data_IF_892501042081
#
_entry.id   IF_892501042081
#
_cell.length_a   1.000
_cell.length_b   1.000
_cell.length_c   1.000
_cell.angle_alpha   90.00
_cell.angle_beta   90.00
_cell.angle_gamma   90.00
#
_symmetry.space_group_name_H-M   'P 1'
#
loop_
_entity.id
_entity.type
_entity.pdbx_description
1 polymer ?
#
# COMPACT_ATOMS: atom_id res chain seq x y z
N UNK A 1 12.31 8.32 23.35
CA UNK A 1 10.97 8.59 22.26
C UNK A 1 10.07 7.45 22.33
N UNK A 2 9.03 7.39 22.63
CA UNK A 2 8.60 6.40 22.13
C UNK A 2 7.70 6.73 20.68
N UNK A 3 8.01 6.25 19.45
CA UNK A 3 7.72 6.53 18.22
C UNK A 3 6.18 5.31 18.17
N UNK A 4 5.62 5.91 16.87
CA UNK A 4 4.38 4.60 16.22
C UNK A 4 5.39 4.50 14.90
N UNK A 5 4.71 3.05 14.76
CA UNK A 5 5.00 1.96 13.52
C UNK A 5 3.99 2.79 12.94
N UNK A 6 4.56 3.08 11.06
CA UNK A 6 3.73 2.67 9.86
C UNK A 6 3.97 1.59 8.50
N UNK A 7 3.27 1.05 8.17
CA UNK A 7 3.33 -0.26 6.96
C UNK A 7 3.47 0.60 6.16
N UNK A 8 3.97 0.48 4.96
CA UNK A 8 4.57 1.47 3.70
C UNK A 8 3.68 0.45 2.72
N UNK A 9 2.78 1.36 2.06
CA UNK A 9 2.13 0.38 0.44
C UNK A 9 2.15 1.90 -0.14
N UNK A 10 2.07 1.20 -1.45
CA UNK A 10 2.50 2.35 -2.90
C UNK A 10 0.91 1.79 -3.42
N UNK A 11 -0.16 2.66 -4.00
CA UNK A 11 -1.14 2.89 -4.86
C UNK A 11 -1.09 3.14 -6.12
N UNK A 12 -2.37 2.46 -6.83
CA UNK A 12 -2.38 2.94 -8.58
C UNK A 12 -3.99 3.44 -8.47
N UNK A 13 -4.00 3.93 -9.56
CA UNK A 13 -4.72 4.17 -10.40
C UNK A 13 -4.94 3.41 -11.95
N UNK A 14 -5.54 2.35 -11.28
CA UNK A 14 -5.62 1.49 -13.17
C UNK A 14 -6.98 2.20 -14.01
N UNK A 15 -6.73 2.00 -15.31
CA UNK A 15 -8.01 2.27 -15.93
C UNK A 15 -8.89 0.72 -15.85
N UNK A 16 -10.12 0.76 -16.01
CA UNK A 16 -11.55 0.29 -15.96
C UNK A 16 -11.03 -0.75 -17.20
N UNK A 17 -11.35 -1.95 -17.18
CA UNK A 17 -11.30 -3.01 -18.80
C UNK A 17 -12.71 -2.39 -19.42
N UNK A 18 -13.77 -1.84 -19.02
CA UNK A 18 -14.87 -0.98 -19.65
C UNK A 18 -14.78 -0.07 -19.08
N UNK A 19 -15.37 0.88 -20.34
CA UNK A 19 -15.65 2.62 -19.62
C UNK A 19 -16.89 2.52 -19.68
N UNK A 20 -17.07 3.18 -18.48
CA UNK A 20 -18.58 3.58 -18.37
C UNK A 20 -18.97 4.76 -19.67
N UNK A 21 -20.44 4.36 -19.52
CA UNK A 21 -20.75 5.59 -19.95
C UNK A 21 -20.91 6.97 -19.79
N UNK A 22 -20.73 7.30 -18.82
CA UNK A 22 -20.51 8.37 -18.20
C UNK A 22 -18.71 8.67 -17.59
N UNK A 23 -17.80 8.34 -18.18
CA UNK A 23 -16.61 9.06 -17.61
C UNK A 23 -16.33 10.57 -17.88
N UNK A 24 -16.11 10.96 -17.00
CA UNK A 24 -15.95 12.12 -16.98
C UNK A 24 -14.48 12.72 -17.27
N UNK A 25 -14.02 13.99 -18.08
CA UNK A 25 -12.91 14.40 -19.04
C UNK A 25 -11.65 14.45 -18.05
N UNK A 26 -11.00 13.83 -17.11
CA UNK A 26 -10.34 13.63 -16.39
C UNK A 26 -8.72 13.43 -17.19
N UNK A 27 -7.82 14.04 -17.66
CA UNK A 27 -6.88 14.32 -18.51
C UNK A 27 -5.74 13.34 -18.35
N UNK A 28 -5.60 13.62 -16.83
CA UNK A 28 -4.55 12.85 -15.74
C UNK A 28 -4.90 12.22 -14.46
N UNK A 29 -5.15 10.99 -14.50
CA UNK A 29 -4.69 9.84 -13.09
C UNK A 29 -4.36 10.64 -12.09
N UNK A 30 -3.26 11.33 -11.92
CA UNK A 30 -2.67 12.38 -10.63
C UNK A 30 -3.94 13.20 -10.29
N UNK A 31 -3.79 13.82 -10.83
CA UNK A 31 -5.06 14.64 -10.67
C UNK A 31 -6.28 14.81 -9.94
N UNK A 32 -6.45 13.35 -9.84
CA UNK A 32 -7.93 12.48 -9.45
C UNK A 32 -7.49 12.40 -7.43
N UNK A 33 -5.99 12.45 -7.67
CA UNK A 33 -6.12 11.68 -5.54
C UNK A 33 -5.95 13.26 -5.12
N UNK A 34 -5.04 14.34 -6.58
CA UNK A 34 -4.95 15.36 -5.56
C UNK A 34 -6.23 16.52 -5.38
N UNK A 35 -7.15 16.30 -6.71
CA UNK A 35 -8.43 16.89 -6.28
C UNK A 35 -9.17 16.20 -4.96
N UNK A 36 -9.17 14.96 -4.77
CA UNK A 36 -9.83 14.05 -3.48
C UNK A 36 -9.00 14.93 -2.02
N UNK A 37 -7.83 14.99 -2.38
CA UNK A 37 -7.39 15.07 -1.03
C UNK A 37 -7.18 17.17 -0.78
N UNK A 38 -6.95 17.79 -2.08
CA UNK A 38 -7.63 19.37 -1.67
C UNK A 38 -9.26 19.17 -1.37
N UNK A 39 -10.03 18.59 -1.91
CA UNK A 39 -11.81 18.43 -1.26
C UNK A 39 -11.58 18.21 0.50
N UNK A 40 -10.93 16.94 0.73
CA UNK A 40 -10.40 16.96 1.79
C UNK A 40 -9.61 17.85 3.01
N UNK A 41 -8.65 18.34 2.31
CA UNK A 41 -7.97 19.63 2.80
C UNK A 41 -9.16 20.97 3.05
N UNK A 42 -10.16 21.12 2.55
CA UNK A 42 -11.42 21.83 2.42
C UNK A 42 -12.30 21.64 3.77
N UNK A 43 -12.85 20.73 3.65
CA UNK A 43 -13.93 19.87 3.90
C UNK A 43 -13.97 19.40 5.70
N UNK A 44 -12.30 19.15 5.81
CA UNK A 44 -12.12 18.56 6.67
C UNK A 44 -12.29 16.97 7.04
N UNK A 45 -13.04 16.76 6.45
CA UNK A 45 -13.55 15.28 6.65
C UNK A 45 -14.45 14.90 5.36
N UNK A 46 -14.19 13.47 4.92
CA UNK A 46 -15.32 12.70 3.79
C UNK A 46 -15.53 11.38 4.37
N UNK A 47 -17.10 11.20 4.64
CA UNK A 47 -17.29 9.91 4.90
C UNK A 47 -18.36 9.13 4.16
N UNK A 48 -18.05 8.00 4.07
CA UNK A 48 -18.96 6.73 3.44
C UNK A 48 -19.26 5.64 4.22
N UNK A 49 -20.31 5.24 3.41
CA UNK A 49 -20.89 3.89 3.96
C UNK A 49 -20.03 2.93 2.80
N UNK A 50 -18.79 1.83 3.15
CA UNK A 50 -19.06 0.76 2.53
C UNK A 50 -19.71 -0.48 2.61
N UNK A 51 -19.97 -0.42 1.12
CA UNK A 51 -21.26 -1.47 0.68
C UNK A 51 -21.18 -2.71 1.60
N UNK A 52 -21.66 -3.32 2.84
CA UNK A 52 -21.35 -4.28 3.30
C UNK A 52 -22.85 -5.06 4.26
N UNK A 53 -22.76 -6.03 4.74
CA UNK A 53 -23.95 -6.33 5.71
C UNK A 53 -24.60 -5.14 6.33
N UNK A 54 -23.72 -4.51 7.33
CA UNK A 54 -23.60 -3.71 8.23
C UNK A 54 -23.91 -2.12 7.33
N UNK A 55 -23.61 -1.62 6.34
CA UNK A 55 -23.53 -0.01 6.09
C UNK A 55 -22.55 0.71 6.79
N UNK A 56 -21.67 0.07 7.80
CA UNK A 56 -20.54 0.84 8.39
C UNK A 56 -20.04 1.89 8.18
N UNK A 57 -19.61 3.08 8.59
CA UNK A 57 -19.24 4.24 8.12
C UNK A 57 -17.60 4.23 8.42
N UNK A 58 -16.55 4.39 7.19
CA UNK A 58 -15.38 5.25 7.24
C UNK A 58 -15.39 6.37 7.12
N UNK A 59 -14.46 6.95 7.79
CA UNK A 59 -13.96 8.12 7.91
C UNK A 59 -12.85 8.80 7.38
N UNK A 60 -12.55 9.60 6.33
CA UNK A 60 -10.99 10.33 6.56
C UNK A 60 -11.14 11.89 7.29
N UNK A 61 -10.01 11.85 8.17
CA UNK A 61 -10.96 13.39 8.71
C UNK A 61 -9.23 14.03 8.27
N UNK A 62 -8.51 14.67 7.48
CA UNK A 62 -7.89 15.78 7.34
C UNK A 62 -7.27 16.32 9.19
N UNK A 63 -6.19 16.57 8.78
CA UNK A 63 -5.13 16.90 10.49
C UNK A 63 -4.25 17.25 9.83
N UNK A 64 -3.25 17.50 8.89
CA UNK A 64 -2.00 18.23 8.92
C UNK A 64 -1.53 18.54 7.13
N UNK A 65 -0.79 19.15 7.35
CA UNK A 65 -0.12 19.09 5.46
C UNK A 65 1.54 19.30 5.71
N UNK A 66 2.22 17.93 5.65
CA UNK A 66 3.50 18.53 5.72
C UNK A 66 4.13 19.03 4.28
N UNK A 67 4.03 19.18 3.00
CA UNK A 67 3.80 19.71 1.51
C UNK A 67 2.69 19.74 1.25
N UNK A 68 2.99 20.24 -0.23
CA UNK A 68 1.83 19.99 -1.04
C UNK A 68 1.48 18.90 -1.33
N UNK A 69 1.98 17.89 -1.31
CA UNK A 69 1.69 16.67 -1.89
C UNK A 69 1.83 15.71 -0.73
N UNK A 70 2.05 15.86 0.58
CA UNK A 70 1.98 14.73 1.78
C UNK A 70 1.35 15.09 2.92
N UNK A 71 0.27 14.02 3.20
CA UNK A 71 -0.82 14.85 4.10
C UNK A 71 -0.76 13.72 5.62
N UNK A 72 -1.16 14.41 6.17
CA UNK A 72 -1.57 13.53 7.03
C UNK A 72 -3.20 13.26 7.58
N UNK A 73 -4.05 12.29 8.03
CA UNK A 73 -5.11 12.27 8.23
C UNK A 73 -5.35 11.06 9.05
N UNK A 74 -7.02 11.28 10.16
CA UNK A 74 -7.05 9.91 10.62
C UNK A 74 -8.29 9.02 9.65
N UNK A 75 -7.61 8.17 9.71
CA UNK A 75 -8.83 6.90 8.95
C UNK A 75 -9.84 6.17 10.24
N UNK A 76 -11.16 6.52 10.25
CA UNK A 76 -11.51 5.70 11.15
C UNK A 76 -12.63 4.64 10.44
N UNK A 77 -13.05 3.62 11.08
CA UNK A 77 -14.35 2.75 10.84
C UNK A 77 -15.33 2.90 12.21
N UNK A 78 -16.40 2.93 11.43
CA UNK A 78 -17.47 2.36 12.78
C UNK A 78 -17.41 1.55 13.12
N UNK A 79 -17.06 1.08 14.59
CA UNK A 79 -18.20 -0.02 15.40
C UNK A 79 -18.61 0.35 16.32
N UNK A 80 -19.48 -0.64 16.38
CA UNK A 80 -20.65 -0.81 17.46
C UNK A 80 -20.16 -1.71 18.41
N UNK A 81 -20.48 -1.00 19.72
CA UNK A 81 -19.66 -1.61 20.81
C UNK A 81 -21.08 -1.60 21.51
N UNK A 82 -20.84 -2.86 22.87
CA UNK A 82 -21.69 -3.46 24.12
C UNK A 82 -21.20 -2.64 25.18
N UNK A 83 -21.72 -1.87 25.54
CA UNK A 83 -21.26 -1.39 26.90
C UNK A 83 -22.13 -1.71 28.27
N UNK A 84 -21.51 -2.58 28.91
CA UNK A 84 -22.34 -3.17 30.44
C UNK A 84 -22.47 -2.14 31.53
N UNK A 85 -23.36 -1.80 31.91
CA UNK A 85 -23.33 -0.80 33.14
C UNK A 85 -24.04 -1.25 34.63
N UNK A 86 -23.39 -1.01 35.26
CA UNK A 86 -24.44 -1.03 36.56
C UNK A 86 -25.64 -0.14 36.80
N UNK A 87 -27.13 -0.56 36.31
CA UNK A 87 -28.04 0.40 36.47
C UNK A 87 -29.36 -0.22 37.49
N UNK A 88 -29.56 0.10 38.53
CA UNK A 88 -30.31 -0.14 39.64
C UNK A 88 -29.67 -1.81 40.02
N UNK A 89 -28.61 -1.94 40.46
CA UNK A 89 -28.32 -3.13 41.06
C UNK A 89 -28.20 -4.40 40.14
N UNK A 90 -28.50 -4.04 38.38
CA UNK A 90 -28.45 -5.38 37.40
C UNK A 90 -27.50 -4.35 36.19
N UNK A 91 -26.73 -5.21 35.72
CA UNK A 91 -25.67 -5.08 34.58
C UNK A 91 -26.38 -5.04 32.88
N UNK A 92 -26.70 -3.97 32.87
CA UNK A 92 -27.62 -3.75 31.70
C UNK A 92 -26.75 -3.46 30.61
N UNK A 93 -27.11 -4.20 29.44
CA UNK A 93 -26.39 -3.56 28.01
C UNK A 93 -26.82 -2.80 27.02
N UNK A 94 -26.11 -2.00 26.70
CA UNK A 94 -26.16 -0.70 26.03
C UNK A 94 -25.49 -0.83 24.62
N UNK A 95 -26.14 -0.35 23.58
CA UNK A 95 -25.27 -0.41 22.31
C UNK A 95 -25.02 1.20 22.22
N UNK A 96 -23.65 1.46 21.75
CA UNK A 96 -22.44 2.41 21.42
C UNK A 96 -21.82 2.67 20.63
N UNK A 97 -21.54 3.94 19.65
CA UNK A 97 -20.46 3.68 18.15
C UNK A 97 -19.28 4.40 19.01
N UNK A 98 -18.42 3.56 18.46
CA UNK A 98 -17.00 4.01 18.95
C UNK A 98 -16.30 3.91 17.32
N UNK A 99 -15.67 4.90 17.11
CA UNK A 99 -14.92 5.45 15.99
C UNK A 99 -13.24 5.54 16.16
N UNK A 100 -12.73 4.46 16.60
CA UNK A 100 -11.48 3.85 16.30
C UNK A 100 -10.60 4.05 14.99
N UNK A 101 -9.37 4.58 14.91
CA UNK A 101 -8.80 5.56 14.04
C UNK A 101 -7.15 5.11 14.12
N UNK A 102 -6.99 5.33 13.05
CA UNK A 102 -5.27 5.07 12.51
C UNK A 102 -5.11 6.26 12.22
N UNK A 103 -3.26 7.07 12.60
CA UNK A 103 -2.80 7.56 11.03
C UNK A 103 -2.56 7.45 9.74
N UNK A 104 -3.18 7.70 8.48
CA UNK A 104 -2.53 7.84 7.22
C UNK A 104 -1.86 9.38 7.13
N UNK A 105 -0.51 8.43 6.32
CA UNK A 105 0.18 9.26 5.52
C UNK A 105 0.13 9.41 4.34
N UNK A 106 0.06 10.23 3.51
CA UNK A 106 -0.04 10.13 1.69
C UNK A 106 0.68 10.98 1.22
N UNK A 107 1.17 10.58 0.47
CA UNK A 107 2.47 11.28 -0.18
C UNK A 107 1.86 10.97 -1.88
N UNK A 108 1.56 11.81 -2.33
CA UNK A 108 0.42 12.03 -3.72
C UNK A 108 1.29 11.86 -4.85
N UNK A 109 3.13 12.33 -4.52
CA UNK A 109 4.12 12.08 -5.69
C UNK A 109 4.69 11.03 -6.01
N UNK A 110 4.86 10.72 -4.54
CA UNK A 110 5.03 9.03 -5.07
C UNK A 110 4.56 7.75 -4.92
N UNK A 111 3.07 7.83 -5.03
CA UNK A 111 1.62 7.37 -4.30
C UNK A 111 2.09 6.39 -3.23
N UNK A 112 2.69 6.58 -2.11
CA UNK A 112 2.70 6.05 -0.92
C UNK A 112 1.98 6.52 -0.01
N UNK A 113 1.66 5.09 0.51
CA UNK A 113 0.44 5.49 1.53
C UNK A 113 0.81 4.47 3.02
N UNK A 114 1.37 5.36 4.20
CA UNK A 114 1.74 4.56 5.58
C UNK A 114 0.49 4.36 6.16
N UNK A 115 0.60 3.33 7.08
CA UNK A 115 -0.92 2.99 7.16
C UNK A 115 0.10 2.72 8.99
N UNK A 116 -0.54 3.67 9.89
CA UNK A 116 0.07 2.93 11.79
C UNK A 116 -0.65 1.81 11.30
N UNK A 117 0.72 1.09 12.35
CA UNK A 117 0.66 -0.37 13.22
C UNK A 117 -0.10 -0.04 14.71
N UNK A 118 -1.70 -0.33 14.34
CA UNK A 118 -2.08 0.10 15.34
C UNK A 118 -3.40 -1.12 15.55
N UNK A 119 -3.00 -2.52 16.09
CA UNK A 119 -3.40 -2.85 16.33
C UNK A 119 -4.48 -3.33 17.27
N UNK A 120 -5.33 -2.23 17.86
CA UNK A 120 -6.33 -1.80 18.81
C UNK A 120 -7.42 -1.55 17.97
N UNK A 121 -6.95 -0.61 16.86
CA UNK A 121 -8.05 -0.32 15.81
C UNK A 121 -8.49 -1.35 14.79
N UNK A 122 -7.39 -2.12 13.96
CA UNK A 122 -7.10 -3.10 12.96
C UNK A 122 -6.69 -4.49 13.38
N UNK A 123 -6.52 -5.50 13.77
CA UNK A 123 -6.35 -6.42 14.00
C UNK A 123 -5.26 -6.66 12.94
N UNK A 124 -5.72 -6.40 11.58
CA UNK A 124 -4.58 -6.70 10.58
C UNK A 124 -4.32 -5.43 9.60
N UNK A 125 -2.91 -5.08 9.50
CA UNK A 125 -3.07 -3.94 8.23
C UNK A 125 -3.44 -4.43 6.80
N UNK A 126 -3.72 -5.45 6.60
CA UNK A 126 -4.41 -5.61 4.99
C UNK A 126 -5.77 -5.47 5.29
N UNK A 127 -6.83 -5.42 6.72
CA UNK A 127 -7.98 -4.84 6.42
C UNK A 127 -8.19 -3.18 6.72
N UNK A 128 -6.94 -2.85 7.11
CA UNK A 128 -6.85 -1.04 7.17
C UNK A 128 -7.01 -0.93 5.68
N UNK A 129 -6.45 -1.61 4.97
CA UNK A 129 -5.44 -0.97 3.62
C UNK A 129 -6.99 -1.10 2.53
N UNK A 130 -7.37 -2.66 2.88
CA UNK A 130 -8.54 -2.88 2.04
C UNK A 130 -9.82 -1.91 2.13
N UNK A 131 -9.97 -1.13 3.35
CA UNK A 131 -11.11 -0.39 3.48
C UNK A 131 -10.62 0.70 3.25
N UNK A 132 -9.56 1.36 3.43
CA UNK A 132 -9.16 2.70 2.51
C UNK A 132 -9.24 1.99 0.98
N UNK A 133 -9.04 1.17 0.68
CA UNK A 133 -9.38 0.93 -0.81
C UNK A 133 -10.41 1.06 -1.44
N UNK A 134 -11.56 0.58 -0.82
CA UNK A 134 -13.19 0.71 -1.23
C UNK A 134 -13.72 2.11 -0.76
N UNK A 135 -12.93 2.81 0.59
CA UNK A 135 -13.21 4.02 0.52
C UNK A 135 -12.76 5.50 -0.49
N UNK A 136 -11.87 4.65 -1.36
CA UNK A 136 -11.13 5.59 -2.48
C UNK A 136 -11.88 5.38 -3.93
N UNK A 137 -12.33 3.39 -3.62
CA UNK A 137 -13.13 3.52 -4.57
C UNK A 137 -14.14 4.13 -5.32
N UNK A 138 -15.29 4.36 -3.88
CA UNK A 138 -16.28 5.42 -3.85
C UNK A 138 -16.07 6.52 -4.70
N UNK A 139 -15.08 7.35 -3.90
CA UNK A 139 -14.55 8.82 -4.55
C UNK A 139 -14.33 8.33 -5.79
N UNK A 140 -13.49 7.62 -6.38
CA UNK A 140 -12.70 7.31 -7.79
C UNK A 140 -14.08 6.70 -8.59
N UNK A 141 -15.44 6.61 -8.56
CA UNK A 141 -16.19 5.18 -9.03
C UNK A 141 -16.39 6.38 -10.35
N UNK A 142 -16.29 7.45 -10.76
CA UNK A 142 -17.01 8.50 -11.65
C UNK A 142 -15.61 8.54 -12.65
N UNK A 143 -14.48 8.25 -12.60
CA UNK A 143 -13.28 8.37 -13.50
C UNK A 143 -13.03 7.34 -14.22
N UNK A 144 -13.83 6.01 -14.50
CA UNK A 144 -13.31 5.03 -14.94
C UNK A 144 -11.90 4.57 -14.60
N UNK A 145 -11.33 4.75 -13.09
CA UNK A 145 -10.31 3.68 -12.72
C UNK A 145 -10.65 2.97 -11.58
N UNK A 146 -9.89 1.72 -11.40
CA UNK A 146 -9.29 1.34 -10.06
C UNK A 146 -8.96 1.61 -9.54
N UNK A 147 -9.02 1.77 -8.20
CA UNK A 147 -8.01 1.93 -6.93
C UNK A 147 -7.03 0.51 -6.62
N UNK A 148 -5.66 0.80 -7.16
CA UNK A 148 -5.16 -0.94 -6.40
C UNK A 148 -4.14 -0.40 -5.12
N UNK A 149 -3.84 -1.04 -4.00
CA UNK A 149 -2.75 -0.87 -3.00
C UNK A 149 -2.07 -2.37 -3.14
N UNK A 150 -0.83 -2.32 -2.84
CA UNK A 150 0.47 -3.07 -2.96
C UNK A 150 1.33 -2.72 -1.94
N UNK A 151 1.93 -3.86 -0.84
CA UNK A 151 3.03 -3.95 -0.27
C UNK A 151 3.88 -3.17 -0.88
N UNK A 152 4.98 -2.53 -0.33
CA UNK A 152 6.33 -2.03 -0.25
C UNK A 152 7.31 -2.88 0.88
N UNK A 153 8.06 -3.44 0.43
CA UNK A 153 8.85 -4.62 1.18
C UNK A 153 10.06 -4.56 0.99
N UNK A 154 10.83 -5.20 1.92
CA UNK A 154 12.54 -5.04 1.81
C UNK A 154 12.63 -6.34 0.38
N UNK A 155 13.56 -5.86 -0.13
CA UNK A 155 14.38 -6.36 -1.44
C UNK A 155 15.00 -7.43 -0.86
N UNK A 156 15.53 -7.27 0.04
CA UNK A 156 16.54 -8.36 0.57
C UNK A 156 16.34 -9.46 1.32
N UNK A 157 14.68 -9.31 1.19
CA UNK A 157 14.11 -10.78 1.89
C UNK A 157 13.57 -11.76 1.28
N UNK A 158 13.65 -11.49 -0.30
CA UNK A 158 13.48 -12.27 -1.64
C UNK A 158 14.91 -13.20 -1.56
N UNK A 159 16.30 -12.16 -1.85
CA UNK A 159 17.64 -12.81 -1.55
C UNK A 159 17.91 -13.59 -0.61
N UNK A 160 17.43 -13.41 0.89
CA UNK A 160 17.39 -14.28 1.97
C UNK A 160 16.97 -15.27 2.18
N UNK A 161 15.91 -15.43 1.10
CA UNK A 161 14.85 -17.01 1.12
C UNK A 161 15.88 -17.27 -0.16
N UNK A 162 16.04 -16.81 -1.19
CA UNK A 162 17.08 -18.02 -2.27
C UNK A 162 18.01 -18.07 -1.72
N UNK A 163 19.10 -17.52 -0.97
CA UNK A 163 20.31 -17.93 -0.68
C UNK A 163 20.14 -18.69 0.76
N UNK A 164 18.93 -18.88 1.41
CA UNK A 164 18.77 -20.25 2.69
C UNK A 164 18.25 -21.46 2.08
N UNK A 165 17.82 -21.53 0.73
CA UNK A 165 17.28 -22.62 0.07
C UNK A 165 18.10 -23.72 -0.12
N UNK A 166 17.70 -24.88 -0.02
CA UNK A 166 18.92 -26.06 -0.75
C UNK A 166 18.06 -26.36 -2.04
N UNK A 167 16.56 -25.73 -2.13
CA UNK A 167 16.23 -26.28 -3.47
C UNK A 167 14.97 -25.03 -3.65
N UNK A 168 15.08 -24.96 -5.10
CA UNK A 168 14.36 -24.00 -4.99
C UNK A 168 12.97 -25.10 -6.90
N UNK A 169 12.03 -24.73 -6.32
CA UNK A 169 11.00 -25.84 -7.85
C UNK A 169 10.60 -24.58 -8.48
N UNK A 170 9.96 -23.34 -8.43
CA UNK A 170 9.56 -22.57 -9.40
C UNK A 170 9.65 -21.30 -8.25
N UNK A 171 9.58 -20.27 -9.77
CA UNK A 171 9.59 -18.92 -9.17
C UNK A 171 8.69 -18.21 -10.06
N UNK A 172 7.67 -17.41 -9.40
CA UNK A 172 6.08 -16.98 -10.48
C UNK A 172 6.68 -15.37 -10.19
N UNK A 173 6.78 -14.56 -10.57
CA UNK A 173 7.02 -12.98 -11.11
C UNK A 173 5.50 -12.14 -11.44
N UNK A 174 4.77 -11.71 -10.50
CA UNK A 174 3.28 -11.32 -10.99
C UNK A 174 4.44 -9.62 -10.89
N UNK A 175 3.73 -8.78 -12.08
CA UNK A 175 4.13 -8.03 -12.47
C UNK A 175 2.84 -6.83 -13.05
N UNK A 176 2.89 -5.62 -12.04
CA UNK A 176 1.79 -4.23 -12.66
C UNK A 176 2.62 -3.72 -13.90
N UNK A 177 1.66 -4.23 -14.81
CA UNK A 177 2.38 -3.27 -16.13
C UNK A 177 1.40 -1.31 -16.43
N UNK A 178 2.34 -0.61 -16.70
CA UNK A 178 3.66 -0.36 -16.65
C UNK A 178 3.52 1.26 -16.05
N UNK A 179 4.49 1.85 -15.79
CA UNK A 179 4.97 3.30 -15.36
C UNK A 179 4.77 3.77 -13.76
N UNK A 180 5.58 2.95 -12.98
CA UNK A 180 5.59 3.12 -11.54
C UNK A 180 6.62 4.09 -10.87
N UNK A 181 8.09 3.61 -12.08
CA UNK A 181 8.94 4.11 -11.28
C UNK A 181 10.08 5.11 -12.71
N UNK A 182 8.91 5.61 -13.27
CA UNK A 182 9.82 6.78 -14.69
C UNK A 182 10.91 6.21 -15.23
N UNK A 183 11.00 4.62 -15.27
CA UNK A 183 11.05 4.08 -16.35
C UNK A 183 13.04 3.81 -15.88
N UNK A 184 13.28 4.01 -14.25
CA UNK A 184 14.31 3.73 -13.79
C UNK A 184 14.64 2.52 -13.48
N UNK A 185 14.27 1.76 -13.98
CA UNK A 185 14.53 -0.46 -13.61
C UNK A 185 14.33 -1.03 -15.25
N UNK A 186 15.66 -1.63 -15.55
CA UNK A 186 15.21 -2.27 -16.89
C UNK A 186 13.82 -3.67 -16.91
N UNK A 187 13.50 -3.76 -15.71
CA UNK A 187 11.88 -4.36 -15.65
C UNK A 187 10.65 -3.90 -15.75
N UNK A 188 10.95 -2.54 -15.85
CA UNK A 188 10.24 -0.81 -16.39
C UNK A 188 10.19 -0.73 -17.83
N UNK A 189 11.23 -1.34 -18.44
CA UNK A 189 11.03 -1.02 -19.69
C UNK A 189 10.73 -2.21 -20.74
N UNK A 190 10.73 -3.47 -20.24
CA UNK A 190 9.88 -4.59 -20.39
C UNK A 190 8.71 -4.19 -20.51
N UNK A 191 8.07 -4.42 -19.22
CA UNK A 191 6.91 -3.97 -18.76
C UNK A 191 6.01 -2.71 -19.83
N UNK A 192 7.11 -2.15 -20.32
CA UNK A 192 6.32 -0.93 -21.43
C UNK A 192 6.25 -1.10 -22.72
N UNK A 193 7.25 -2.09 -22.92
CA UNK A 193 7.75 -2.78 -24.31
C UNK A 193 6.17 -3.83 -24.75
N UNK A 194 6.03 -4.77 -23.76
CA UNK A 194 4.97 -5.82 -23.58
C UNK A 194 3.54 -4.83 -23.51
N UNK A 195 3.58 -3.89 -22.69
CA UNK A 195 2.30 -2.91 -22.84
C UNK A 195 2.12 -2.31 -24.23
N UNK A 196 3.02 -1.74 -24.46
CA UNK A 196 2.64 -1.18 -26.13
C UNK A 196 2.99 -2.43 -27.59
N UNK A 197 3.12 -3.77 -26.73
CA UNK A 197 2.72 -4.77 -28.37
C UNK A 197 0.96 -5.51 -27.50
N UNK A 198 1.24 -5.45 -26.20
CA UNK A 198 -0.50 -6.45 -25.98
C UNK A 198 -1.22 -5.76 -25.38
N UNK A 199 -1.12 -4.36 -25.13
CA UNK A 199 -2.08 -3.64 -24.08
C UNK A 199 -2.27 -3.94 -22.31
N UNK A 200 -1.14 -4.87 -22.62
CA UNK A 200 -1.64 -5.78 -21.16
C UNK A 200 -1.88 -4.23 -20.26
N UNK A 201 -2.32 -5.15 -19.04
CA UNK A 201 -2.32 -4.52 -17.13
C UNK A 201 -1.09 -5.08 -16.37
N UNK A 202 -0.98 -6.42 -16.66
CA UNK A 202 -0.26 -7.31 -15.58
C UNK A 202 0.73 -8.11 -16.84
N UNK A 203 1.60 -8.84 -16.06
CA UNK A 203 2.12 -10.02 -16.56
C UNK A 203 2.75 -10.77 -15.37
N UNK A 204 2.83 -12.10 -15.91
CA UNK A 204 3.19 -13.58 -15.24
C UNK A 204 4.61 -13.62 -16.24
N UNK A 205 5.70 -13.82 -15.28
CA UNK A 205 6.86 -14.69 -15.06
C UNK A 205 6.50 -16.43 -14.50
N UNK A 206 6.47 -16.82 -14.89
CA UNK A 206 7.23 -18.51 -14.49
C UNK A 206 8.23 -18.91 -14.63
N UNK A 207 9.11 -19.53 -14.05
CA UNK A 207 9.89 -20.25 -14.21
C UNK A 207 9.87 -21.52 -12.92
N UNK A 208 10.61 -22.76 -13.82
CA UNK A 208 10.31 -23.87 -13.06
C UNK A 208 11.10 -24.91 -13.51
N UNK A 209 11.33 -25.53 -12.76
CA UNK A 209 12.35 -26.95 -12.62
C UNK A 209 12.03 -27.86 -11.62
N UNK A 210 11.15 -28.95 -12.14
CA UNK A 210 10.40 -30.55 -10.94
C UNK A 210 11.52 -30.93 -10.39
N UNK A 211 12.81 -31.01 -10.54
CA UNK A 211 14.00 -31.73 -9.28
C UNK A 211 14.57 -30.66 -8.34
N UNK A 212 13.73 -29.30 -8.30
CA UNK A 212 13.80 -28.65 -7.59
C UNK A 212 16.01 -27.72 -7.85
N UNK A 213 15.88 -28.06 -8.82
CA UNK A 213 17.52 -27.53 -9.71
C UNK A 213 17.14 -26.13 -10.10
N UNK A 214 16.61 -25.10 -10.04
CA UNK A 214 15.64 -24.03 -10.72
C UNK A 214 17.35 -23.31 -10.10
N UNK A 215 18.24 -22.32 -11.03
CA UNK A 215 19.35 -21.38 -10.51
C UNK A 215 18.47 -20.17 -10.59
N UNK A 216 18.72 -19.81 -10.18
CA UNK A 216 18.32 -18.03 -9.80
C UNK A 216 19.54 -17.09 -9.97
N UNK A 217 19.55 -16.22 -10.92
CA UNK A 217 20.71 -15.07 -10.91
C UNK A 217 20.27 -14.02 -10.71
N UNK A 218 20.81 -13.35 -9.84
CA UNK A 218 20.74 -11.78 -9.17
C UNK A 218 20.66 -10.97 -10.50
N UNK A 219 21.69 -10.91 -11.47
CA UNK A 219 22.03 -10.35 -12.07
C UNK A 219 21.08 -9.88 -13.11
N UNK A 220 20.12 -11.05 -13.35
CA UNK A 220 19.20 -10.91 -14.33
C UNK A 220 17.92 -10.45 -13.29
N UNK A 221 17.39 -10.75 -12.07
CA UNK A 221 16.62 -10.70 -11.44
C UNK A 221 16.34 -9.35 -10.76
N UNK A 222 17.54 -9.09 -10.76
CA UNK A 222 17.59 -7.92 -9.76
C UNK A 222 16.39 -6.59 -10.27
N UNK A 223 16.32 -5.94 -11.19
CA UNK A 223 15.49 -5.08 -11.70
C UNK A 223 13.61 -5.59 -11.35
N UNK A 224 13.50 -6.54 -11.32
CA UNK A 224 12.12 -7.64 -11.72
C UNK A 224 11.83 -7.58 -9.85
N UNK A 225 13.02 -7.96 -9.08
CA UNK A 225 12.87 -7.91 -7.52
C UNK A 225 12.67 -6.63 -6.62
N UNK A 226 13.21 -5.68 -7.20
CA UNK A 226 13.59 -4.59 -6.98
C UNK A 226 12.02 -3.87 -7.42
N UNK A 227 11.36 -3.75 -8.59
CA UNK A 227 10.31 -3.77 -8.62
C UNK A 227 9.23 -3.96 -8.16
N UNK A 228 9.35 -5.46 -7.55
CA UNK A 228 8.26 -6.17 -6.54
C UNK A 228 8.36 -5.21 -5.43
N UNK A 229 9.62 -5.26 -5.01
CA UNK A 229 10.17 -4.81 -3.67
C UNK A 229 9.28 -3.24 -3.49
N UNK A 230 9.45 -2.22 -4.60
CA UNK A 230 8.93 -1.22 -4.29
C UNK A 230 7.34 -0.97 -4.36
N UNK A 231 6.34 -2.26 -4.81
CA UNK A 231 5.02 -2.29 -4.84
C UNK A 231 4.37 -2.49 -5.83
N UNK A 232 5.31 -2.86 -7.12
CA UNK A 232 4.95 -2.88 -8.50
C UNK A 232 4.45 -3.95 -8.95
N UNK A 233 4.39 -5.36 -7.48
CA UNK A 233 4.18 -6.56 -8.24
C UNK A 233 4.46 -7.19 -6.60
N UNK A 234 4.31 -8.81 -6.83
CA UNK A 234 4.20 -9.88 -5.52
C UNK A 234 5.15 -10.98 -6.84
N UNK A 235 6.27 -11.70 -5.50
CA UNK A 235 6.09 -12.88 -5.78
C UNK A 235 6.21 -14.14 -5.80
N UNK A 236 6.07 -15.18 -5.86
CA UNK A 236 5.80 -16.51 -4.67
C UNK A 236 7.13 -17.61 -5.22
N UNK A 237 7.56 -18.03 -4.25
CA UNK A 237 8.95 -19.30 -4.25
C UNK A 237 8.67 -20.43 -3.64
N UNK A 238 8.49 -21.91 -4.41
CA UNK A 238 7.95 -22.73 -4.32
C UNK A 238 9.30 -23.19 -3.77
N UNK A 239 10.04 -23.84 -2.34
CA UNK A 239 11.43 -23.65 -2.13
C UNK A 239 11.69 -25.07 -1.09
N UNK A 240 12.45 -25.64 -1.07
CA UNK A 240 12.82 -26.22 0.33
C UNK A 240 13.64 -25.43 1.46
N UNK A 241 12.75 -24.50 2.00
CA UNK A 241 13.68 -23.58 2.67
C UNK A 241 13.70 -23.84 4.36
N UNK A 242 14.70 -23.57 4.90
CA UNK A 242 14.86 -24.42 6.22
C UNK A 242 14.57 -26.27 6.50
N UNK A 243 14.68 -26.42 5.79
CA UNK A 243 14.22 -28.35 5.68
C UNK A 243 13.08 -28.89 5.58
N UNK A 244 12.08 -27.88 4.47
CA UNK A 244 10.44 -27.93 4.56
C UNK A 244 11.04 -27.41 3.06
N UNK A 245 10.13 -28.17 2.72
CA UNK A 245 9.22 -27.23 1.11
C UNK A 245 8.35 -26.49 1.98
N UNK A 246 8.22 -25.65 1.39
CA UNK A 246 7.29 -24.16 1.55
C UNK A 246 7.06 -23.25 0.09
N UNK A 247 5.87 -22.82 0.07
CA UNK A 247 5.06 -21.17 -0.67
C UNK A 247 5.65 -20.71 0.29
N UNK A 248 6.89 -19.26 -0.44
CA UNK A 248 7.07 -18.32 -0.03
C UNK A 248 6.27 -17.37 -0.71
N UNK A 249 6.22 -16.13 -0.14
CA UNK A 249 5.35 -14.78 -0.83
C UNK A 249 6.29 -13.51 -0.03
N UNK A 250 6.19 -12.70 -1.56
CA UNK A 250 6.40 -11.29 -0.55
C UNK A 250 5.09 -10.66 0.21
N UNK A 251 3.76 -11.03 -0.17
CA UNK A 251 3.22 -11.11 0.51
C UNK A 251 2.40 -11.18 2.26
N UNK A 252 3.50 -10.54 3.42
CA UNK A 252 3.61 -10.83 4.70
C UNK A 252 3.65 -10.23 5.36
N UNK A 253 2.88 -9.72 6.64
CA UNK A 253 3.47 -8.59 7.40
C UNK A 253 4.83 -8.19 7.88
N UNK A 254 5.30 -9.26 8.06
CA UNK A 254 6.69 -9.21 8.48
C UNK A 254 7.54 -8.87 7.42
N UNK A 255 7.32 -9.03 6.35
CA UNK A 255 8.06 -8.24 4.56
C UNK A 255 7.64 -6.90 4.42
N UNK A 256 6.65 -6.11 4.43
CA UNK A 256 6.44 -4.88 5.07
C UNK A 256 7.42 -4.04 4.83
N UNK A 257 7.63 -3.34 4.47
CA UNK A 257 8.55 -1.49 4.78
C UNK A 257 8.06 -1.48 5.88
N UNK A 258 8.67 -1.20 7.51
CA UNK A 258 8.25 0.14 8.75
C UNK A 258 8.76 1.14 8.60
N UNK A 259 8.33 2.22 8.91
CA UNK A 259 8.73 3.14 9.20
C UNK A 259 8.80 3.44 10.35
N UNK A 260 8.82 4.64 11.35
CA UNK A 260 8.75 5.27 12.85
C UNK A 260 8.90 6.80 12.86
N UNK A 261 7.71 7.38 13.63
CA UNK A 261 7.67 8.64 13.55
C UNK A 261 7.12 8.59 15.12
N UNK A 262 7.85 9.86 15.59
CA UNK A 262 7.62 10.30 16.96
C UNK A 262 5.95 10.49 17.18
N UNK A 263 5.73 9.99 18.66
CA UNK A 263 3.96 9.91 18.52
C UNK A 263 3.31 11.28 18.51
N UNK A 264 4.01 12.08 19.41
CA UNK A 264 3.50 13.64 18.75
C UNK A 264 3.22 14.23 17.36
N UNK A 265 3.09 12.97 16.61
CA UNK A 265 3.03 13.76 14.89
C UNK A 265 2.14 15.11 14.63
N UNK A 266 1.23 15.16 15.33
CA UNK A 266 0.24 16.00 15.09
C UNK A 266 1.11 17.21 16.08
N UNK A 267 1.63 17.52 16.85
CA UNK A 267 1.93 18.86 17.97
C UNK A 267 3.13 19.26 16.97
N UNK A 268 4.01 18.51 16.70
CA UNK A 268 5.43 19.25 16.33
C UNK A 268 5.44 19.86 14.86
N UNK A 269 4.69 20.61 13.85
CA UNK A 269 4.58 21.04 12.87
C UNK A 269 5.57 21.99 12.57
N UNK A 270 6.82 22.72 13.03
CA UNK A 270 7.34 22.94 12.31
C UNK A 270 8.59 22.72 11.40
N UNK A 271 8.94 23.58 10.18
CA UNK A 271 9.64 23.37 9.53
C UNK A 271 10.48 22.12 9.19
N UNK A 272 11.69 22.26 10.35
CA UNK A 272 12.62 21.12 10.42
C UNK A 272 11.91 19.68 10.33
N UNK A 273 10.91 19.57 11.35
CA UNK A 273 10.07 18.39 11.30
C UNK A 273 9.54 18.10 10.09
N UNK A 274 8.92 18.83 9.53
CA UNK A 274 7.99 18.56 8.16
C UNK A 274 9.50 17.84 7.04
N UNK A 275 10.15 18.38 7.17
CA UNK A 275 11.60 17.93 6.43
C UNK A 275 11.62 16.65 7.01
N UNK A 276 12.09 16.08 8.46
CA UNK A 276 12.49 15.12 8.93
C UNK A 276 11.36 14.08 7.94
N UNK A 277 10.28 14.01 8.43
CA UNK A 277 9.08 13.19 7.50
C UNK A 277 8.92 13.06 6.58
N UNK A 278 9.12 14.57 5.42
CA UNK A 278 9.48 14.30 3.92
C UNK A 278 10.89 12.92 4.07
N UNK A 279 11.81 13.23 4.54
CA UNK A 279 13.06 12.99 4.04
C UNK A 279 12.60 11.26 4.57
N UNK A 280 12.01 10.84 5.44
CA UNK A 280 11.92 9.26 6.34
C UNK A 280 10.58 8.66 5.21
N UNK A 281 9.89 9.54 4.40
CA UNK A 281 8.94 9.19 3.10
C UNK A 281 10.17 8.41 2.07
N UNK A 282 11.06 9.65 1.82
CA UNK A 282 11.38 9.93 0.48
C UNK A 282 12.88 7.96 0.65
N UNK A 283 13.36 7.71 1.86
CA UNK A 283 13.94 6.57 2.11
C UNK A 283 13.05 5.54 2.02
N UNK A 284 11.48 5.07 2.07
CA UNK A 284 10.98 4.86 1.56
C UNK A 284 11.12 3.67 0.04
N UNK A 285 10.91 4.79 -0.51
CA UNK A 285 11.14 5.01 -2.26
C UNK A 285 12.74 4.75 -3.07
N UNK A 286 13.57 4.02 -2.44
CA UNK A 286 14.86 4.01 -2.96
C UNK A 286 15.13 3.81 -4.40
N UNK A 287 13.53 3.18 -4.98
CA UNK A 287 13.67 3.28 -6.69
C UNK A 287 13.99 4.65 -7.17
N UNK A 288 12.98 5.88 -6.54
CA UNK A 288 13.01 6.55 -7.26
C UNK A 288 13.83 7.61 -6.27
N UNK A 289 14.79 7.47 -5.90
CA UNK A 289 15.88 8.63 -4.93
C UNK A 289 17.17 7.68 -5.86
N UNK A 290 17.63 6.74 -6.57
CA UNK A 290 18.70 6.39 -7.12
C UNK A 290 19.03 7.57 -8.45
N UNK A 291 19.69 8.30 -8.23
CA UNK A 291 20.40 9.16 -9.57
C UNK A 291 21.46 8.71 -9.68
N UNK A 292 22.30 7.96 -9.28
CA UNK A 292 23.93 7.94 -9.23
C UNK A 292 23.90 6.46 -9.61
N UNK A 293 23.61 5.60 -10.30
CA UNK A 293 24.46 4.18 -10.86
C UNK A 293 23.80 4.13 -12.43
N UNK A 294 24.89 5.09 -12.70
CA UNK A 294 24.89 5.04 -14.69
C UNK A 294 26.41 5.62 -14.94
#
# INVERSE_FOLDING_TARGET
>A
MDNMKFFAFRYFLVPFKQKTLFSSEIENKNDIMRNIFKEIEKTNKITHKIPNKFNKKNTLYFTHKFSNDIYLCKFSHEKQITKHEEINDDIQSTKDIDLPFIYLIIDLQRQIILFQKNTSTFRRITTAANKFKKWTEIEIKNFDFSFKIEEITYENTFWDYVDKSTEIYNLNLHLNSPNLFEGKLKAEDLLKKLKGFFNNTETDINLENEEGKLTLKKDILKSFIKYIAGGGGKWRLDSNYSGKRQKLKSQKNENIKIIEFPKNIEENLNTEYKIIIKNKIMEIDDIMNDKNDL
#
